data_IF_293240152680
#
_entry.id   IF_293240152680
#
_cell.length_a   1.000
_cell.length_b   1.000
_cell.length_c   1.000
_cell.angle_alpha   90.00
_cell.angle_beta   90.00
_cell.angle_gamma   90.00
#
_symmetry.space_group_name_H-M   'P 1'
#
loop_
_entity.id
_entity.type
_entity.pdbx_description
1 polymer ?
#
# COMPACT_ATOMS: atom_id res chain seq x y z
N UNK A 1 -23.98 5.36 0.74
CA UNK A 1 -22.33 4.81 0.06
C UNK A 1 -22.68 4.66 -0.92
N UNK A 2 -21.57 4.90 -2.07
CA UNK A 2 -21.26 3.98 -3.28
C UNK A 2 -20.74 2.73 -2.90
N UNK A 3 -21.26 1.47 -3.39
CA UNK A 3 -20.86 0.44 -2.94
C UNK A 3 -19.10 0.02 -3.44
N UNK A 4 -18.48 0.96 -4.38
CA UNK A 4 -17.08 1.06 -5.43
C UNK A 4 -16.68 1.93 -5.24
N UNK A 5 -16.72 2.51 -3.75
CA UNK A 5 -15.46 3.81 -3.43
C UNK A 5 -14.56 3.07 -3.18
N UNK A 6 -13.05 2.94 -3.74
CA UNK A 6 -11.69 2.59 -3.26
C UNK A 6 -12.01 3.54 -2.00
N UNK A 7 -11.53 3.08 -0.72
CA UNK A 7 -11.00 3.31 0.29
C UNK A 7 -9.25 3.78 0.60
N UNK A 8 -8.43 2.70 0.10
CA UNK A 8 -7.24 2.89 0.03
C UNK A 8 -6.86 2.69 -1.53
N UNK A 9 -5.52 3.58 -2.05
CA UNK A 9 -5.40 3.23 -3.12
C UNK A 9 -3.35 3.61 -3.08
N UNK A 10 -2.54 2.80 -3.92
CA UNK A 10 -1.46 2.99 -3.83
C UNK A 10 -1.15 3.24 -5.48
N UNK A 11 -1.03 4.29 -6.18
CA UNK A 11 -0.68 4.82 -7.67
C UNK A 11 0.55 4.59 -7.63
N UNK A 12 0.97 4.62 -8.99
CA UNK A 12 2.25 4.29 -9.71
C UNK A 12 2.73 5.69 -9.25
N UNK A 13 1.80 6.57 -9.44
CA UNK A 13 3.03 7.72 -8.92
C UNK A 13 3.82 7.95 -7.33
N UNK A 14 2.64 7.49 -6.06
CA UNK A 14 2.99 7.14 -4.72
C UNK A 14 4.81 6.43 -4.83
N UNK A 15 4.60 5.12 -5.77
CA UNK A 15 6.02 4.17 -5.46
C UNK A 15 7.10 4.97 -6.17
N UNK A 16 6.68 5.95 -7.32
CA UNK A 16 7.88 6.89 -7.69
C UNK A 16 8.44 7.79 -6.93
N UNK A 17 7.26 8.62 -6.29
CA UNK A 17 7.85 9.46 -4.99
C UNK A 17 8.82 8.47 -3.83
N UNK A 18 8.50 7.78 -3.74
CA UNK A 18 8.65 6.29 -2.59
C UNK A 18 10.39 6.23 -2.82
N UNK A 19 10.26 5.57 -4.54
CA UNK A 19 11.72 5.59 -4.74
C UNK A 19 12.84 6.86 -5.29
N UNK A 20 11.93 7.83 -5.75
CA UNK A 20 13.10 9.00 -5.66
C UNK A 20 13.73 9.62 -4.30
N UNK A 21 13.04 9.51 -2.96
CA UNK A 21 13.23 9.52 -1.79
C UNK A 21 14.11 8.71 -0.76
N UNK A 22 13.88 7.85 -1.39
CA UNK A 22 14.89 6.59 -0.98
C UNK A 22 16.14 6.01 -1.75
N UNK A 23 15.79 6.35 -2.82
CA UNK A 23 17.11 5.63 -3.72
C UNK A 23 18.01 6.97 -4.72
N UNK A 24 16.56 8.15 -4.75
CA UNK A 24 17.58 9.36 -5.58
C UNK A 24 17.00 8.96 -7.00
N UNK A 25 16.72 8.50 -7.47
CA UNK A 25 15.61 8.04 -8.89
C UNK A 25 14.15 7.74 -8.87
N UNK A 26 13.90 7.76 -10.51
CA UNK A 26 12.59 6.84 -10.89
C UNK A 26 12.89 5.61 -10.60
N UNK A 27 12.10 4.55 -10.68
CA UNK A 27 12.31 2.99 -10.99
C UNK A 27 11.70 2.95 -12.34
N UNK A 28 12.60 1.76 -12.93
CA UNK A 28 12.05 1.32 -14.32
C UNK A 28 10.59 0.45 -14.43
N UNK A 29 10.49 0.17 -15.45
CA UNK A 29 9.06 -0.69 -15.27
C UNK A 29 9.80 -2.55 -14.75
N UNK A 30 10.31 -3.36 -14.64
CA UNK A 30 10.92 -4.00 -14.22
C UNK A 30 10.75 -3.84 -12.47
N UNK A 31 11.49 -2.86 -11.92
CA UNK A 31 11.71 -2.73 -10.48
C UNK A 31 10.28 -1.88 -10.09
N UNK A 32 9.70 -1.30 -11.03
CA UNK A 32 8.04 -1.09 -10.67
C UNK A 32 7.49 -2.72 -10.14
N UNK A 33 7.51 -3.55 -10.95
CA UNK A 33 7.20 -5.23 -10.98
C UNK A 33 7.37 -5.76 -9.81
N UNK A 34 8.82 -5.35 -9.59
CA UNK A 34 9.22 -6.27 -8.17
C UNK A 34 8.53 -5.24 -6.60
N UNK A 35 8.44 -3.77 -7.07
CA UNK A 35 7.93 -3.24 -6.02
C UNK A 35 6.60 -3.25 -5.71
N UNK A 36 5.88 -3.90 -6.39
CA UNK A 36 4.49 -4.03 -6.76
C UNK A 36 4.11 -5.34 -6.10
N UNK A 37 5.00 -6.76 -6.43
CA UNK A 37 4.95 -8.07 -5.56
C UNK A 37 5.74 -8.06 -4.55
N UNK A 38 6.19 -7.31 -3.88
CA UNK A 38 6.44 -6.68 -2.50
C UNK A 38 5.43 -6.04 -1.36
N UNK A 39 4.62 -4.98 -2.52
CA UNK A 39 3.62 -4.52 -2.02
C UNK A 39 2.47 -5.69 -1.73
N UNK A 40 2.02 -6.38 -2.44
CA UNK A 40 1.08 -7.23 -2.61
C UNK A 40 1.53 -8.16 -1.39
N UNK A 41 2.39 -8.85 -1.59
CA UNK A 41 2.90 -9.99 -0.16
C UNK A 41 3.04 -8.76 1.18
N UNK A 42 3.36 -7.82 0.74
CA UNK A 42 3.39 -7.23 2.62
C UNK A 42 2.06 -6.51 3.47
N UNK A 43 1.46 -6.27 2.28
CA UNK A 43 0.02 -5.75 2.44
C UNK A 43 -1.11 -6.77 2.97
N UNK A 44 -1.08 -7.89 2.14
CA UNK A 44 -1.71 -8.99 2.54
C UNK A 44 -1.25 -9.96 3.67
N UNK A 45 -0.44 -9.98 3.93
CA UNK A 45 0.15 -10.71 4.66
C UNK A 45 0.24 -9.91 6.71
N UNK A 46 -0.40 -9.16 6.37
CA UNK A 46 -0.66 -8.14 7.17
C UNK A 46 -1.76 -7.43 7.76
N UNK A 47 -2.86 -7.60 6.28
CA UNK A 47 -4.21 -7.14 6.61
C UNK A 47 -4.74 -7.09 7.36
N UNK A 48 -5.24 -8.75 7.60
CA UNK A 48 -5.81 -9.08 9.32
C UNK A 48 -5.74 -8.16 10.10
N UNK A 49 -4.52 -8.27 10.39
CA UNK A 49 -3.95 -7.52 11.71
C UNK A 49 -4.20 -6.18 11.74
N UNK A 50 -3.76 -5.19 10.34
CA UNK A 50 -4.38 -3.70 10.18
C UNK A 50 -5.76 -3.77 10.16
N UNK A 51 -6.73 -4.49 9.85
CA UNK A 51 -8.10 -4.52 10.48
C UNK A 51 -8.67 -4.61 11.75
N UNK A 52 -7.83 -5.59 12.39
CA UNK A 52 -8.28 -5.76 13.71
C UNK A 52 -8.01 -4.89 14.64
N UNK A 53 -6.72 -3.96 14.15
CA UNK A 53 -6.00 -2.97 14.84
C UNK A 53 -7.52 -2.07 14.74
N UNK A 54 -7.47 -1.43 13.49
CA UNK A 54 -8.22 -0.26 13.12
C UNK A 54 -10.14 -0.44 14.03
N UNK A 55 -10.58 -1.49 13.62
CA UNK A 55 -11.74 -1.81 14.92
C UNK A 55 -11.74 -1.96 15.87
N UNK A 56 -10.56 -2.79 16.96
CA UNK A 56 -10.19 -2.45 17.72
C UNK A 56 -10.49 -0.91 18.22
N UNK A 57 -9.60 -0.05 17.58
CA UNK A 57 -9.21 1.47 18.42
C UNK A 57 -11.26 2.06 17.99
N UNK A 58 -11.74 1.83 16.87
CA UNK A 58 -12.90 2.31 16.23
C UNK A 58 -13.72 2.06 17.55
N UNK A 59 -14.20 0.97 17.74
CA UNK A 59 -14.83 0.27 18.65
C UNK A 59 -14.54 0.62 19.90
N UNK A 60 -13.21 0.46 20.09
CA UNK A 60 -12.78 1.50 21.49
C UNK A 60 -12.42 0.46 22.34
N UNK A 61 -12.08 -1.11 21.51
CA UNK A 61 -11.37 -2.46 22.64
C UNK A 61 -10.05 -2.85 22.28
#
# INVERSE_FOLDING_TARGET
MNKEEAIFLITLEDIQNEAMEKIGRTLTEEEVEVARKGLEFGLLTGIDTVYQTIFSEMIGK
#
